data_IF_657173421799
#
_entry.id   IF_657173421799
#
_cell.length_a   1.000
_cell.length_b   1.000
_cell.length_c   1.000
_cell.angle_alpha   90.00
_cell.angle_beta   90.00
_cell.angle_gamma   90.00
#
_symmetry.space_group_name_H-M   'P 1'
#
loop_
_entity.id
_entity.type
_entity.pdbx_description
1 polymer ?
#
# COMPACT_ATOMS: atom_id res chain seq x y z
N UNK A 1 -21.35 7.94 -10.08
CA UNK A 1 -20.13 7.12 -11.02
C UNK A 1 -20.27 5.99 -9.98
N UNK A 2 -20.62 4.41 -10.03
CA UNK A 2 -21.04 3.56 -9.34
C UNK A 2 -19.95 2.38 -9.62
N UNK A 3 -19.06 1.83 -9.06
CA UNK A 3 -17.57 1.12 -9.47
C UNK A 3 -18.20 -0.15 -8.75
N UNK A 4 -18.77 -1.02 -9.51
CA UNK A 4 -18.73 -2.34 -9.15
C UNK A 4 -17.88 -2.85 -10.24
N UNK A 5 -17.58 -4.07 -10.06
CA UNK A 5 -17.18 -5.00 -11.66
C UNK A 5 -18.34 -5.62 -12.08
N UNK A 6 -17.93 -6.51 -13.38
CA UNK A 6 -18.97 -6.58 -14.01
C UNK A 6 -20.24 -7.34 -13.84
N UNK A 7 -20.21 -7.81 -12.41
CA UNK A 7 -21.63 -8.49 -11.71
C UNK A 7 -22.07 -7.75 -10.81
N UNK A 8 -21.63 -6.10 -10.41
CA UNK A 8 -22.33 -5.66 -9.86
C UNK A 8 -22.31 -6.01 -7.92
N UNK A 9 -21.36 -6.08 -7.72
CA UNK A 9 -20.80 -6.68 -6.40
C UNK A 9 -20.47 -5.52 -5.55
N UNK A 10 -21.18 -4.47 -5.26
CA UNK A 10 -20.69 -3.16 -5.05
C UNK A 10 -20.61 -3.20 -3.65
N UNK A 11 -21.76 -3.92 -3.03
CA UNK A 11 -21.97 -3.82 -1.61
C UNK A 11 -20.72 -4.86 -1.00
N UNK A 12 -20.23 -5.80 -1.65
CA UNK A 12 -19.10 -6.68 -0.32
C UNK A 12 -17.66 -5.61 -0.28
N UNK A 13 -17.20 -5.19 -1.12
CA UNK A 13 -16.10 -4.36 -1.37
C UNK A 13 -16.03 -3.80 -0.20
N UNK A 14 -16.71 -2.53 -0.08
CA UNK A 14 -16.97 -1.65 0.92
C UNK A 14 -17.11 -2.28 1.92
N UNK A 15 -18.01 -3.42 2.19
CA UNK A 15 -18.06 -3.82 3.68
C UNK A 15 -16.58 -4.23 4.43
N UNK A 16 -15.99 -5.14 3.07
CA UNK A 16 -15.07 -5.68 3.49
C UNK A 16 -13.78 -4.94 3.84
N UNK A 17 -13.72 -3.65 2.75
CA UNK A 17 -12.82 -2.64 3.43
C UNK A 17 -13.36 -2.01 5.05
N UNK A 18 -14.14 -1.70 5.19
CA UNK A 18 -14.76 -1.34 6.16
C UNK A 18 -14.04 -2.28 7.01
N UNK A 19 -14.45 -3.78 6.85
CA UNK A 19 -14.00 -4.26 7.65
C UNK A 19 -12.45 -4.69 8.15
N UNK A 20 -11.67 -4.06 7.13
CA UNK A 20 -10.38 -4.45 7.52
C UNK A 20 -9.74 -2.92 7.90
N UNK A 21 -10.60 -2.19 8.01
CA UNK A 21 -10.34 -0.59 8.59
C UNK A 21 -10.56 -0.61 10.21
N UNK A 22 -12.06 -1.01 10.16
CA UNK A 22 -12.40 -1.09 11.52
C UNK A 22 -11.68 -1.96 12.55
N UNK A 23 -11.66 -1.59 13.62
CA UNK A 23 -10.50 -1.74 14.56
C UNK A 23 -11.34 -3.17 15.50
N UNK A 24 -12.25 -3.27 15.20
CA UNK A 24 -12.80 -4.36 16.63
C UNK A 24 -14.06 -5.16 15.53
N UNK A 25 -13.49 -6.44 15.35
CA UNK A 25 -14.21 -7.35 15.66
C UNK A 25 -13.28 -9.17 15.90
N UNK A 26 -13.34 -9.17 17.28
CA UNK A 26 -12.94 -10.07 18.30
C UNK A 26 -12.76 -11.68 17.29
N UNK A 27 -14.11 -11.33 16.47
CA UNK A 27 -14.05 -13.04 15.32
C UNK A 27 -12.92 -12.96 13.94
N UNK A 28 -12.08 -11.54 13.46
CA UNK A 28 -11.15 -11.27 12.53
C UNK A 28 -10.12 -12.40 13.12
N UNK A 29 -9.87 -12.69 14.37
CA UNK A 29 -9.31 -13.61 14.60
C UNK A 29 -8.89 -15.50 13.77
N UNK A 30 -9.88 -15.55 13.05
CA UNK A 30 -10.16 -16.56 12.58
C UNK A 30 -10.39 -16.87 10.78
N UNK A 31 -10.23 -15.57 10.49
CA UNK A 31 -10.70 -14.83 9.10
C UNK A 31 -8.86 -14.45 8.85
N UNK A 32 -8.41 -15.33 8.04
CA UNK A 32 -7.37 -14.92 6.88
C UNK A 32 -7.88 -13.58 5.89
N UNK A 33 -8.00 -12.69 6.95
CA UNK A 33 -8.18 -11.20 6.25
C UNK A 33 -7.50 -10.95 5.22
N UNK A 34 -7.56 -10.14 3.97
CA UNK A 34 -6.94 -9.71 2.92
C UNK A 34 -5.40 -9.67 2.88
N UNK A 35 -4.73 -10.22 3.14
CA UNK A 35 -3.02 -9.67 3.07
C UNK A 35 -3.03 -8.09 1.99
N UNK A 36 -3.41 -8.12 1.13
CA UNK A 36 -3.96 -7.22 -0.14
C UNK A 36 -4.76 -7.22 -1.10
N UNK A 37 -5.06 -6.22 -1.53
CA UNK A 37 -6.26 -5.95 -2.79
C UNK A 37 -5.96 -5.33 -3.63
N UNK A 38 -5.98 -6.26 -4.66
CA UNK A 38 -5.96 -5.68 -6.38
C UNK A 38 -7.21 -4.74 -6.68
N UNK A 39 -6.86 -3.46 -6.54
CA UNK A 39 -8.40 -2.60 -7.60
C UNK A 39 -7.93 -2.43 -8.96
N UNK A 40 -8.82 -3.21 -10.14
CA UNK A 40 -8.68 -3.12 -11.51
C UNK A 40 -9.48 -2.04 -11.81
N UNK A 41 -9.65 -1.44 -12.91
CA UNK A 41 -10.51 -0.46 -13.66
C UNK A 41 -9.66 0.46 -14.78
N UNK A 42 -10.43 0.69 -15.77
CA UNK A 42 -10.22 1.28 -17.00
C UNK A 42 -9.29 2.80 -16.70
N UNK A 43 -8.09 3.15 -17.32
CA UNK A 43 -7.91 4.70 -17.18
C UNK A 43 -9.24 5.80 -16.66
N UNK A 44 -8.81 6.44 -15.80
CA UNK A 44 -10.20 7.44 -15.81
C UNK A 44 -11.09 6.91 -14.66
N UNK A 45 -11.38 5.29 -14.75
CA UNK A 45 -12.23 4.99 -13.91
C UNK A 45 -12.83 5.50 -12.50
N UNK A 46 -11.53 5.98 -11.86
CA UNK A 46 -11.76 6.51 -10.37
C UNK A 46 -10.90 5.82 -9.62
N UNK A 47 -9.74 4.98 -9.83
CA UNK A 47 -9.10 4.37 -9.14
C UNK A 47 -8.57 5.24 -7.62
N UNK A 48 -7.87 6.51 -8.67
CA UNK A 48 -7.19 6.88 -7.39
C UNK A 48 -8.41 8.12 -6.25
N UNK A 49 -9.33 8.14 -7.25
CA UNK A 49 -10.28 8.71 -6.12
C UNK A 49 -10.89 7.81 -5.05
N UNK A 50 -10.66 6.68 -5.14
CA UNK A 50 -11.08 5.70 -5.04
C UNK A 50 -10.21 5.23 -3.81
N UNK A 51 -8.91 5.59 -3.54
CA UNK A 51 -7.82 5.67 -2.66
C UNK A 51 -7.62 6.58 -1.71
N UNK A 52 -8.12 7.90 -2.56
CA UNK A 52 -8.23 9.02 -1.67
C UNK A 52 -9.34 8.57 -0.69
N UNK A 53 -10.62 8.25 -1.18
CA UNK A 53 -11.40 8.10 -0.14
C UNK A 53 -11.24 7.06 0.86
N UNK A 54 -10.61 5.63 0.26
CA UNK A 54 -10.12 4.61 1.96
C UNK A 54 -8.79 6.00 2.56
N UNK A 55 -7.86 6.38 2.11
CA UNK A 55 -7.27 7.30 2.59
C UNK A 55 -8.37 8.37 4.36
N UNK A 56 -9.30 8.86 3.56
CA UNK A 56 -10.30 9.41 4.40
C UNK A 56 -11.08 9.15 5.46
N UNK A 57 -11.08 7.64 4.35
CA UNK A 57 -12.54 6.54 5.56
C UNK A 57 -11.23 5.94 6.71
N UNK A 58 -9.77 5.74 6.61
CA UNK A 58 -9.34 5.09 7.45
C UNK A 58 -8.48 6.49 8.26
N UNK A 59 -8.27 7.32 8.11
CA UNK A 59 -8.45 8.67 9.04
C UNK A 59 -9.49 8.90 10.02
N UNK A 60 -10.46 8.81 9.07
CA UNK A 60 -12.02 8.94 10.19
C UNK A 60 -12.56 8.20 11.36
N UNK A 61 -11.75 6.66 10.38
CA UNK A 61 -12.71 5.69 11.76
C UNK A 61 -11.61 4.65 12.08
N UNK A 62 -10.12 5.25 11.80
CA UNK A 62 -9.08 4.08 12.52
C UNK A 62 -7.94 4.77 13.31
N UNK A 63 -7.87 4.32 14.53
CA UNK A 63 -6.83 4.90 15.64
C UNK A 63 -5.40 4.44 15.38
N UNK A 64 -4.97 3.48 14.59
CA UNK A 64 -4.13 2.17 15.10
C UNK A 64 -3.27 2.44 13.64
N UNK A 65 -4.14 2.34 12.41
CA UNK A 65 -4.24 2.49 10.85
C UNK A 65 -3.52 3.80 10.52
N UNK A 66 -2.60 3.72 9.67
CA UNK A 66 -1.80 4.85 9.17
C UNK A 66 -1.93 4.92 7.95
N UNK A 67 -2.25 5.35 6.78
CA UNK A 67 -2.95 4.98 5.20
C UNK A 67 -1.29 5.93 4.37
N UNK A 68 -0.77 5.23 3.92
CA UNK A 68 0.49 5.39 3.05
C UNK A 68 -0.30 5.56 1.93
N UNK A 69 -0.01 6.50 0.92
CA UNK A 69 -0.14 6.38 -0.59
C UNK A 69 0.95 6.35 -1.35
N UNK A 70 2.12 4.96 -1.93
CA UNK A 70 2.81 4.47 -2.50
C UNK A 70 2.95 5.29 -4.60
N UNK A 71 3.00 6.24 -4.95
CA UNK A 71 2.91 6.25 -6.24
C UNK A 71 3.94 5.04 -7.12
N UNK A 72 3.68 4.25 -7.95
CA UNK A 72 4.66 3.34 -8.15
C UNK A 72 5.50 4.38 -9.28
N UNK A 73 4.88 4.84 -9.98
CA UNK A 73 6.41 5.83 -10.76
C UNK A 73 6.99 6.77 -10.00
N UNK A 74 7.15 7.25 -9.09
CA UNK A 74 7.47 7.94 -8.50
C UNK A 74 8.89 7.20 -7.91
N UNK A 75 8.52 5.70 -7.00
CA UNK A 75 9.28 4.87 -7.17
C UNK A 75 9.90 4.63 -8.61
N UNK A 76 9.56 4.40 -9.56
CA UNK A 76 10.41 3.78 -10.57
C UNK A 76 11.48 5.44 -10.94
N UNK A 77 10.92 6.29 -11.12
CA UNK A 77 11.64 7.47 -11.26
C UNK A 77 12.80 7.59 -10.62
N UNK A 78 12.82 7.42 -9.37
CA UNK A 78 13.78 7.38 -8.65
C UNK A 78 14.78 6.73 -8.35
N UNK A 79 14.69 5.42 -8.75
CA UNK A 79 15.42 4.26 -9.30
C UNK A 79 16.17 4.57 -10.00
N UNK A 80 15.40 4.98 -11.45
CA UNK A 80 16.31 4.84 -12.61
C UNK A 80 17.21 6.01 -12.63
N UNK A 81 17.08 7.30 -11.52
CA UNK A 81 18.05 8.18 -10.92
C UNK A 81 18.80 8.25 -9.96
N UNK A 82 18.67 7.01 -8.96
CA UNK A 82 19.49 6.33 -8.39
C UNK A 82 20.47 5.93 -8.81
N UNK A 83 22.09 6.45 -8.54
CA UNK A 83 23.02 5.36 -8.76
C UNK A 83 23.43 5.27 -7.88
N UNK A 84 23.28 3.35 -7.55
CA UNK A 84 23.11 2.88 -6.20
C UNK A 84 22.36 2.39 -5.21
N UNK A 85 20.99 2.24 -6.30
CA UNK A 85 19.88 1.18 -5.59
C UNK A 85 20.14 -0.18 -6.11
N UNK A 86 20.90 -1.08 -5.52
CA UNK A 86 21.08 -2.07 -6.25
C UNK A 86 20.45 -3.27 -6.07
N UNK A 87 19.22 -3.78 -6.85
CA UNK A 87 17.81 -4.42 -6.66
C UNK A 87 18.13 -5.59 -6.41
N UNK A 88 19.65 -6.53 -6.61
CA UNK A 88 20.04 -7.60 -5.36
C UNK A 88 20.55 -7.45 -4.32
N UNK A 89 21.30 -6.30 -3.88
CA UNK A 89 21.57 -6.21 -2.25
C UNK A 89 20.33 -5.98 -1.50
N UNK A 90 19.11 -5.04 -1.57
CA UNK A 90 17.67 -4.99 -1.34
C UNK A 90 17.58 -6.42 -1.29
N UNK A 91 17.64 -7.10 -0.01
CA UNK A 91 17.21 -8.54 -0.39
C UNK A 91 15.75 -8.74 -0.24
N UNK A 92 14.99 -10.46 -0.36
CA UNK A 92 13.49 -10.50 -0.52
C UNK A 92 12.75 -9.89 0.32
N UNK A 93 12.95 -8.48 0.64
CA UNK A 93 12.01 -7.56 2.08
C UNK A 93 11.72 -7.09 1.29
N UNK A 94 10.26 -6.98 1.14
CA UNK A 94 9.67 -6.02 0.67
C UNK A 94 9.18 -4.78 1.66
N UNK A 95 9.80 -4.56 2.98
CA UNK A 95 10.08 -3.71 3.59
C UNK A 95 10.66 -2.52 3.20
N UNK A 96 12.17 -3.12 2.61
CA UNK A 96 13.70 -2.37 2.60
C UNK A 96 13.37 -1.62 1.04
N UNK A 97 12.58 -1.94 0.03
CA UNK A 97 11.74 -0.90 -0.89
C UNK A 97 11.34 0.51 -0.74
N UNK A 98 10.58 -0.29 0.20
CA UNK A 98 9.54 1.15 1.23
C UNK A 98 10.08 1.82 1.86
N UNK A 99 11.21 1.33 3.00
CA UNK A 99 12.36 2.41 3.97
C UNK A 99 12.70 2.58 3.06
N UNK A 100 13.26 2.51 1.68
CA UNK A 100 14.61 3.22 0.99
C UNK A 100 13.47 4.65 0.45
N UNK A 101 12.12 3.94 -0.25
CA UNK A 101 11.20 5.02 -0.50
C UNK A 101 11.48 6.05 0.43
N UNK A 102 10.49 5.80 2.01
CA UNK A 102 10.39 6.64 2.84
C UNK A 102 11.54 7.08 2.93
N UNK A 103 12.90 7.13 3.17
CA UNK A 103 13.95 7.91 3.05
C UNK A 103 14.03 8.86 2.39
N UNK A 104 13.87 8.09 1.50
CA UNK A 104 14.24 9.42 -0.24
C UNK A 104 13.14 10.70 -0.51
N UNK A 105 11.55 10.48 0.09
CA UNK A 105 11.37 10.96 0.21
C UNK A 105 11.10 11.98 1.75
N UNK A 106 11.12 11.73 2.55
CA UNK A 106 10.79 12.45 3.44
C UNK A 106 12.54 12.63 4.35
N UNK A 107 13.52 12.49 3.59
CA UNK A 107 14.74 12.57 4.52
C UNK A 107 15.14 11.48 5.45
N UNK A 108 16.16 10.64 5.86
CA UNK A 108 16.36 9.76 6.25
C UNK A 108 16.60 10.45 8.18
N UNK A 109 16.81 11.72 8.19
CA UNK A 109 17.28 11.94 9.52
C UNK A 109 16.18 13.02 10.31
N UNK A 110 14.58 12.84 9.47
CA UNK A 110 13.45 13.62 10.12
C UNK A 110 12.62 12.50 10.95
N UNK A 111 12.34 13.70 12.02
CA UNK A 111 10.95 12.97 12.76
C UNK A 111 10.03 12.35 12.01
N UNK A 112 9.52 12.45 10.70
CA UNK A 112 8.38 11.67 9.92
C UNK A 112 9.16 10.57 9.49
N UNK A 113 10.15 10.58 9.03
CA UNK A 113 10.63 9.12 8.49
C UNK A 113 10.69 8.29 9.91
N UNK A 114 10.94 8.63 10.87
CA UNK A 114 11.02 7.83 11.82
C UNK A 114 10.00 7.11 12.54
N UNK A 115 9.11 8.35 12.51
CA UNK A 115 7.29 7.91 13.03
C UNK A 115 7.01 6.49 11.97
N UNK A 116 6.88 7.20 10.36
CA UNK A 116 6.69 6.23 9.61
C UNK A 116 7.35 4.70 9.69
N UNK A 117 8.60 4.52 9.98
CA UNK A 117 9.42 3.42 10.26
C UNK A 117 8.91 2.79 11.38
N UNK A 118 8.72 3.78 12.25
CA UNK A 118 8.04 2.85 13.77
C UNK A 118 6.71 1.93 13.61
N UNK A 119 5.85 3.25 12.53
CA UNK A 119 4.41 2.71 12.04
C UNK A 119 4.24 1.52 11.36
N UNK A 120 5.60 1.59 10.06
CA UNK A 120 5.68 -0.05 9.45
C UNK A 120 6.46 -1.16 10.51
N UNK A 121 6.89 -0.97 11.23
CA UNK A 121 7.59 -1.75 12.53
C UNK A 121 6.32 -2.44 13.22
N UNK A 122 5.46 -1.76 13.51
CA UNK A 122 4.40 -1.89 14.27
C UNK A 122 3.00 -2.19 13.39
N UNK A 123 3.22 -3.09 12.01
CA UNK A 123 1.90 -3.49 11.34
C UNK A 123 0.63 -2.51 11.40
N UNK A 124 0.99 -1.08 11.57
CA UNK A 124 0.31 0.17 11.67
C UNK A 124 0.33 0.69 9.98
N UNK A 125 0.32 0.13 9.38
CA UNK A 125 0.98 1.39 7.99
C UNK A 125 -0.48 0.52 6.93
N UNK A 126 -1.11 0.84 6.13
CA UNK A 126 -2.16 0.61 4.85
C UNK A 126 -1.34 1.03 3.91
N UNK A 127 -0.57 0.04 3.21
CA UNK A 127 0.25 0.73 2.30
C UNK A 127 -0.74 0.71 0.79
N UNK A 128 -1.20 2.09 -0.03
CA UNK A 128 -1.71 2.31 -1.11
C UNK A 128 -0.48 2.76 -2.31
N UNK A 129 -0.46 1.09 -3.14
CA UNK A 129 0.32 1.42 -4.09
C UNK A 129 -0.55 2.33 -5.19
N UNK A 130 -0.48 3.01 -6.21
CA UNK A 130 -1.48 3.56 -7.58
C UNK A 130 -0.22 3.47 -8.27
N UNK A 131 -0.73 3.21 -9.60
CA UNK A 131 -0.31 2.92 -10.69
C UNK A 131 0.69 1.96 -11.03
N UNK A 132 0.43 0.38 -10.71
CA UNK A 132 1.78 -0.26 -10.42
C UNK A 132 1.61 -0.94 -12.31
N UNK A 133 0.28 -0.84 -13.10
CA UNK A 133 0.53 -1.10 -14.52
C UNK A 133 1.71 0.63 -15.09
N UNK A 134 1.97 1.14 -14.48
CA UNK A 134 2.82 2.18 -14.75
C UNK A 134 4.20 2.01 -14.71
N UNK A 135 4.62 0.76 -13.89
CA UNK A 135 6.12 0.41 -13.55
C UNK A 135 6.98 0.22 -14.88
N UNK A 136 6.48 -0.41 -15.94
CA UNK A 136 7.29 -1.01 -17.13
C UNK A 136 8.08 -1.97 -16.68
N UNK A 137 9.11 -1.91 -16.90
CA UNK A 137 10.33 -3.17 -16.68
C UNK A 137 10.16 -3.57 -14.97
N UNK A 138 10.17 -2.59 -14.25
CA UNK A 138 9.98 -2.58 -12.99
C UNK A 138 8.71 -3.34 -12.15
N UNK A 139 7.82 -3.50 -13.30
CA UNK A 139 6.94 -4.27 -12.49
C UNK A 139 7.23 -5.57 -11.80
N UNK A 140 8.46 -6.09 -12.18
CA UNK A 140 8.87 -7.56 -11.12
C UNK A 140 9.53 -7.18 -10.05
N UNK A 141 9.92 -6.01 -9.97
CA UNK A 141 10.25 -5.74 -8.73
C UNK A 141 9.57 -4.94 -7.47
N UNK A 142 8.36 -4.33 -8.23
CA UNK A 142 7.07 -3.87 -7.24
C UNK A 142 6.31 -4.89 -6.68
N UNK A 143 5.83 -6.18 -7.74
CA UNK A 143 5.53 -7.11 -7.10
C UNK A 143 5.97 -8.19 -6.17
N UNK A 144 7.72 -8.28 -6.40
CA UNK A 144 8.16 -9.24 -5.17
C UNK A 144 7.91 -7.73 -3.90
N UNK A 145 7.71 -6.68 -3.90
CA UNK A 145 8.39 -5.74 -2.81
C UNK A 145 6.90 -6.26 -1.93
N UNK A 146 5.06 -6.06 -2.81
CA UNK A 146 4.30 -6.27 -2.23
C UNK A 146 4.08 -7.90 -1.55
N UNK A 147 4.61 -8.87 -2.69
CA UNK A 147 4.63 -10.13 -2.20
C UNK A 147 5.43 -10.25 -0.40
N UNK A 148 6.49 -8.90 -0.58
CA UNK A 148 6.98 -8.86 0.80
C UNK A 148 6.42 -8.39 1.84
N UNK A 149 5.59 -7.73 1.64
CA UNK A 149 5.07 -6.89 2.67
C UNK A 149 3.80 -8.10 2.66
N UNK A 150 3.61 -8.46 2.02
CA UNK A 150 2.32 -9.35 2.22
C UNK A 150 2.78 -10.35 3.58
N UNK A 151 3.52 -11.24 2.79
CA UNK A 151 4.67 -11.99 3.54
C UNK A 151 4.94 -11.78 5.05
N UNK A 152 5.49 -11.04 5.46
CA UNK A 152 5.43 -9.75 6.64
C UNK A 152 4.17 -9.41 7.39
N UNK A 153 3.14 -9.76 7.00
CA UNK A 153 1.98 -9.42 7.53
C UNK A 153 1.86 -7.96 7.38
N UNK A 154 1.90 -7.29 6.66
CA UNK A 154 1.51 -5.83 6.58
C UNK A 154 0.07 -5.59 5.81
N UNK A 155 -0.28 -4.71 5.24
CA UNK A 155 -1.33 -4.43 4.97
C UNK A 155 -1.54 -3.43 4.00
#
# INVERSE_FOLDING_TARGET
>A
PRMADETGREAFFWSEVQALIAEDDGRLSEHIFFQGTLILGEPGSGKSSLLCKLVMHCLSHSTLLLPVIIPVLEICSRLQKAQGFDPEHCGNDGEGLVEWYLRVVYGGDTNRFFMLRQAMECHRLLFLFDGIDEAGPLIPLIERCISGLVALNHR
#
